data_IF_822636972320
#
_entry.id   IF_822636972320
#
_cell.length_a   1.000
_cell.length_b   1.000
_cell.length_c   1.000
_cell.angle_alpha   90.00
_cell.angle_beta   90.00
_cell.angle_gamma   90.00
#
_symmetry.space_group_name_H-M   'P 1'
#
loop_
_entity.id
_entity.type
_entity.pdbx_description
1 polymer ?
#
# COMPACT_ATOMS: atom_id res chain seq x y z
N UNK A 1 6.42 -14.33 8.56
CA UNK A 1 6.49 -14.57 8.59
C UNK A 1 6.00 -15.02 8.66
N UNK A 2 5.32 -14.64 8.61
CA UNK A 2 5.86 -14.62 8.69
C UNK A 2 5.32 -15.04 9.12
N UNK A 3 5.78 -14.88 9.05
CA UNK A 3 5.30 -15.48 9.82
C UNK A 3 4.75 -15.25 10.62
N UNK A 4 4.98 -14.95 10.98
CA UNK A 4 5.06 -15.22 11.84
C UNK A 4 5.06 -15.36 12.00
N UNK A 5 4.97 -15.17 12.30
CA UNK A 5 4.03 -14.80 12.91
C UNK A 5 3.27 -14.47 13.88
N UNK A 6 3.71 -14.40 13.69
CA UNK A 6 2.72 -14.19 14.33
C UNK A 6 2.22 -13.39 14.86
N UNK A 7 1.44 -13.47 15.19
CA UNK A 7 0.40 -12.95 15.30
C UNK A 7 -0.20 -12.03 15.69
N UNK A 8 -0.24 -12.34 15.08
CA UNK A 8 -1.38 -11.53 15.69
C UNK A 8 -1.98 -12.07 15.88
N UNK A 9 -3.06 -12.63 16.35
CA UNK A 9 -3.69 -12.79 16.54
C UNK A 9 -3.31 -12.10 18.58
N UNK A 10 -2.53 -11.23 18.27
CA UNK A 10 -2.16 -10.57 19.53
C UNK A 10 -3.46 -9.38 19.85
N UNK A 11 -3.93 -9.74 20.77
CA UNK A 11 -5.03 -8.35 21.15
C UNK A 11 -4.39 -7.76 22.07
N UNK A 12 -3.41 -7.10 21.75
CA UNK A 12 -3.07 -5.48 21.94
C UNK A 12 -3.59 -5.02 21.06
N UNK A 13 -4.05 -3.88 21.19
CA UNK A 13 -4.56 -2.65 20.12
C UNK A 13 -3.00 -1.33 20.27
N UNK A 14 -2.16 -1.93 19.51
CA UNK A 14 -1.23 -1.71 19.69
C UNK A 14 -1.28 -0.01 18.64
N UNK A 15 -2.02 -0.11 17.12
CA UNK A 15 -2.37 0.90 16.39
C UNK A 15 -3.30 1.33 17.21
N UNK A 16 -4.23 1.58 17.84
CA UNK A 16 -4.99 2.47 18.45
C UNK A 16 -4.43 3.53 19.39
N UNK A 17 -3.36 2.43 19.81
CA UNK A 17 -2.83 3.62 20.51
C UNK A 17 -1.68 4.05 20.55
N UNK A 18 -0.98 3.67 19.27
CA UNK A 18 0.16 4.52 18.03
C UNK A 18 1.31 3.90 18.87
N UNK A 19 1.51 2.31 19.71
CA UNK A 19 2.91 2.36 20.20
C UNK A 19 2.86 0.92 19.02
N UNK A 20 3.04 0.90 17.80
CA UNK A 20 3.32 0.14 16.79
C UNK A 20 3.71 0.68 15.36
N UNK A 21 4.50 0.25 14.81
CA UNK A 21 5.15 0.66 13.77
C UNK A 21 4.74 0.09 12.58
N UNK A 22 3.55 0.40 11.59
CA UNK A 22 2.76 -0.78 10.64
C UNK A 22 3.19 0.03 9.31
N UNK A 23 3.79 -1.26 8.25
CA UNK A 23 3.49 -1.04 7.10
C UNK A 23 3.21 -1.89 6.43
N UNK A 24 3.01 -1.67 5.21
CA UNK A 24 1.99 -2.55 4.04
C UNK A 24 2.78 -2.19 2.89
N UNK A 25 3.26 -3.60 2.07
CA UNK A 25 3.60 -3.09 0.46
C UNK A 25 1.99 -3.84 -0.30
N UNK A 26 1.67 -2.51 -1.50
CA UNK A 26 0.81 -3.24 -2.49
C UNK A 26 1.48 -2.97 -3.96
N UNK A 27 1.24 -3.55 -4.75
CA UNK A 27 1.36 -3.45 -5.98
C UNK A 27 -0.19 -3.48 -6.89
N UNK A 28 -0.34 -2.21 -7.46
CA UNK A 28 -1.36 -1.66 -8.10
C UNK A 28 -1.24 -1.88 -9.80
N UNK A 29 -1.93 -2.07 -10.23
CA UNK A 29 -1.83 -2.53 -11.62
C UNK A 29 -2.79 -1.18 -12.09
N UNK A 30 -2.68 -0.43 -13.00
CA UNK A 30 -3.99 0.30 -13.51
C UNK A 30 -3.59 0.49 -15.29
N UNK A 31 -4.83 0.61 -15.91
CA UNK A 31 -4.89 0.69 -17.39
C UNK A 31 -5.24 1.83 -17.18
N UNK A 32 -4.74 3.20 -18.62
CA UNK A 32 -5.18 4.22 -18.72
C UNK A 32 -4.54 5.08 -19.44
N UNK A 33 -5.11 5.53 -20.38
CA UNK A 33 -4.09 6.75 -21.42
C UNK A 33 -4.35 8.33 -21.32
N UNK A 34 -4.22 8.53 -21.62
CA UNK A 34 -4.33 10.56 -21.97
C UNK A 34 -4.10 10.89 -20.50
N UNK A 35 -5.65 11.75 -20.63
CA UNK A 35 -5.54 12.43 -19.24
C UNK A 35 -5.65 11.31 -18.20
N UNK A 36 -6.31 10.42 -17.88
CA UNK A 36 -5.88 9.53 -16.81
C UNK A 36 -4.89 9.12 -16.53
N UNK A 37 -3.57 8.73 -17.72
CA UNK A 37 -2.57 7.80 -17.01
C UNK A 37 -2.10 9.26 -16.80
N UNK A 38 -1.87 10.42 -17.17
CA UNK A 38 -1.20 11.60 -17.00
C UNK A 38 -1.86 11.86 -15.16
N UNK A 39 -3.24 11.45 -15.05
CA UNK A 39 -3.36 11.72 -13.56
C UNK A 39 -3.10 10.81 -12.55
N UNK A 40 -2.82 9.56 -13.15
CA UNK A 40 -2.78 8.42 -12.01
C UNK A 40 -1.24 8.42 -12.19
N UNK A 41 -0.39 9.08 -12.92
CA UNK A 41 1.04 9.51 -12.70
C UNK A 41 1.55 10.07 -11.57
N UNK A 42 0.68 11.26 -11.41
CA UNK A 42 0.92 12.35 -11.26
C UNK A 42 0.67 12.03 -9.58
N UNK A 43 -0.50 11.57 -9.08
CA UNK A 43 -0.95 10.81 -8.32
C UNK A 43 -0.10 9.80 -7.50
N UNK A 44 0.19 9.05 -7.87
CA UNK A 44 1.17 7.99 -7.35
C UNK A 44 2.47 9.01 -6.90
N UNK A 45 3.53 9.57 -7.73
CA UNK A 45 4.02 10.61 -7.02
C UNK A 45 3.95 11.36 -6.19
N UNK A 46 2.42 11.82 -5.68
CA UNK A 46 2.10 12.35 -4.64
C UNK A 46 1.93 11.19 -3.40
N UNK A 47 1.37 10.09 -3.92
CA UNK A 47 1.76 9.04 -2.51
C UNK A 47 3.10 8.33 -2.47
N UNK A 48 4.31 8.68 -3.27
CA UNK A 48 5.49 8.19 -3.49
C UNK A 48 5.57 6.56 -3.87
N UNK A 49 4.67 6.18 -4.82
CA UNK A 49 4.54 5.22 -4.99
C UNK A 49 5.96 5.35 -6.37
N UNK A 50 5.91 3.64 -6.72
CA UNK A 50 6.88 3.88 -7.54
C UNK A 50 6.84 3.13 -8.86
N UNK A 51 7.25 3.35 -9.99
CA UNK A 51 6.33 2.63 -11.35
C UNK A 51 7.38 1.01 -11.52
N UNK A 52 7.08 0.59 -11.41
CA UNK A 52 7.91 -0.76 -11.39
C UNK A 52 7.97 -1.65 -12.78
N UNK A 53 6.59 -1.06 -13.53
CA UNK A 53 6.85 -1.77 -14.45
C UNK A 53 5.60 -0.76 -15.66
N UNK A 54 5.99 -0.74 -16.91
CA UNK A 54 4.83 -0.26 -17.75
C UNK A 54 4.86 -0.30 -19.13
N UNK A 55 3.28 0.03 -19.55
CA UNK A 55 3.30 -0.82 -21.30
C UNK A 55 2.41 0.08 -21.86
N UNK A 56 2.34 0.04 -22.93
CA UNK A 56 1.30 1.57 -23.42
C UNK A 56 0.18 1.77 -23.42
N UNK A 57 -0.61 0.42 -22.48
CA UNK A 57 -1.84 0.78 -21.76
C UNK A 57 -1.93 0.01 -20.19
N UNK A 58 -0.96 0.03 -19.65
CA UNK A 58 -0.71 -0.14 -18.33
C UNK A 58 0.64 0.22 -17.49
N UNK A 59 0.47 0.27 -16.28
CA UNK A 59 1.41 0.50 -14.99
C UNK A 59 1.06 0.01 -14.07
N UNK A 60 2.06 -0.98 -13.60
CA UNK A 60 2.15 -1.27 -11.96
C UNK A 60 2.95 -0.55 -11.61
N UNK A 61 2.41 0.11 -10.03
CA UNK A 61 3.01 1.07 -9.44
C UNK A 61 3.11 0.19 -7.95
N UNK A 62 4.46 0.17 -7.06
CA UNK A 62 4.71 -0.31 -5.87
C UNK A 62 4.55 0.71 -5.04
N UNK A 63 3.38 0.56 -4.17
CA UNK A 63 3.49 1.89 -3.07
C UNK A 63 3.61 1.04 -1.69
N UNK A 64 4.21 1.46 -0.38
CA UNK A 64 4.58 1.11 0.81
C UNK A 64 3.77 2.46 1.85
N UNK A 65 3.61 1.94 3.06
CA UNK A 65 3.19 2.99 3.81
C UNK A 65 2.02 2.10 5.17
N UNK A 66 1.16 2.85 5.41
CA UNK A 66 0.67 2.65 7.16
C UNK A 66 -0.63 2.27 5.80
N UNK A 67 -1.19 1.09 6.01
CA UNK A 67 -2.46 0.58 5.75
C UNK A 67 -3.48 1.77 4.97
N UNK A 68 -3.54 2.85 6.15
CA UNK A 68 -4.89 3.66 5.25
C UNK A 68 -4.49 4.16 4.23
N UNK A 69 -3.06 4.23 4.15
CA UNK A 69 -2.01 5.60 2.99
C UNK A 69 -2.29 4.36 1.76
N UNK A 70 -2.40 3.06 2.09
CA UNK A 70 -2.53 1.89 1.27
C UNK A 70 -4.58 1.85 0.96
N UNK A 71 -5.07 2.02 1.13
CA UNK A 71 -5.78 1.89 1.20
C UNK A 71 -7.10 3.53 0.42
N UNK A 72 -6.52 4.37 0.25
CA UNK A 72 -6.99 5.54 -0.08
C UNK A 72 -6.23 5.19 -1.63
N UNK A 73 -4.97 5.11 -1.54
CA UNK A 73 -4.21 4.89 -2.86
C UNK A 73 -5.24 4.01 -3.81
N UNK A 74 -5.33 3.00 -3.13
CA UNK A 74 -6.15 2.10 -4.40
C UNK A 74 -7.83 2.87 -4.42
N UNK A 75 -8.60 2.93 -2.93
CA UNK A 75 -9.65 3.95 -3.70
C UNK A 75 -8.88 4.62 -4.66
N UNK A 76 -8.69 5.64 -5.04
CA UNK A 76 -8.01 6.40 -6.36
C UNK A 76 -8.18 6.00 -7.02
N UNK A 77 -7.13 4.87 -7.39
CA UNK A 77 -6.82 4.81 -8.00
C UNK A 77 -7.81 3.33 -9.26
N UNK A 78 -8.95 3.12 -8.01
CA UNK A 78 -10.07 2.11 -8.69
C UNK A 78 -10.60 3.29 -9.83
N UNK A 79 -10.80 4.93 -9.45
CA UNK A 79 -11.71 5.13 -10.54
C UNK A 79 -10.57 5.79 -11.39
N UNK A 80 -9.19 5.56 -11.64
CA UNK A 80 -8.99 6.07 -12.66
C UNK A 80 -8.04 4.88 -13.67
N UNK A 81 -9.06 3.37 -13.24
CA UNK A 81 -8.39 2.61 -13.93
C UNK A 81 -7.75 1.23 -13.60
N UNK A 82 -7.74 0.96 -12.47
CA UNK A 82 -7.41 -0.04 -11.33
C UNK A 82 -7.99 -1.18 -12.27
N UNK A 83 -6.78 -2.13 -12.73
CA UNK A 83 -7.13 -3.59 -12.77
C UNK A 83 -6.53 -4.88 -12.45
N UNK A 84 -5.69 -4.45 -10.73
CA UNK A 84 -5.34 -5.52 -10.41
C UNK A 84 -4.53 -5.11 -8.89
N UNK A 85 -4.83 -5.36 -7.61
CA UNK A 85 -3.86 -5.42 -6.72
C UNK A 85 -3.23 -6.77 -6.00
N UNK A 86 -2.21 -6.34 -5.46
CA UNK A 86 -1.62 -7.55 -4.75
C UNK A 86 -0.98 -7.27 -3.63
N UNK A 87 -1.52 -7.32 -2.55
CA UNK A 87 -1.44 -6.77 -1.13
C UNK A 87 -0.24 -7.58 -0.02
N UNK A 88 0.41 -7.23 0.82
CA UNK A 88 1.19 -8.33 1.49
C UNK A 88 1.02 -8.50 2.86
N UNK A 89 -0.18 -7.64 3.09
CA UNK A 89 -0.89 -7.75 4.63
C UNK A 89 0.24 -6.60 5.69
N UNK A 90 -0.35 -6.88 6.52
CA UNK A 90 0.44 -5.31 7.70
C UNK A 90 1.35 -6.26 8.37
N UNK A 91 2.74 -5.68 8.33
CA UNK A 91 3.85 -5.88 9.20
C UNK A 91 3.98 -4.86 9.96
N UNK A 92 3.94 -5.46 11.63
CA UNK A 92 3.81 -4.39 12.74
C UNK A 92 4.72 -4.32 13.64
N UNK A 93 5.82 -3.45 14.21
CA UNK A 93 6.39 -4.10 15.54
C UNK A 93 6.55 -3.45 16.44
N UNK A 94 6.65 -3.60 17.81
CA UNK A 94 6.79 -2.33 19.02
C UNK A 94 7.20 -1.28 18.76
N UNK A 95 7.22 -0.06 19.10
CA UNK A 95 7.60 1.10 18.73
C UNK A 95 8.27 1.25 20.32
N UNK A 96 9.81 2.20 19.78
CA UNK A 96 10.60 1.65 20.96
C UNK A 96 11.08 0.86 22.12
N UNK A 97 11.33 0.17 23.32
CA UNK A 97 11.50 -0.70 23.57
C UNK A 97 10.49 -1.54 23.87
N UNK A 98 8.96 -1.23 23.11
CA UNK A 98 8.19 -2.08 23.35
C UNK A 98 8.20 -3.58 22.22
N UNK A 99 7.60 -4.43 22.73
CA UNK A 99 7.62 -5.44 21.32
C UNK A 99 5.93 -6.36 21.72
N UNK A 100 5.64 -6.54 20.49
CA UNK A 100 3.99 -7.36 20.25
C UNK A 100 4.09 -8.76 20.95
#
# INVERSE_FOLDING_TARGET
QLERLVPVHRVRDLTAEGDSVERELALVKVSGKGDKRIEALRLAEIFRAKVIDTSTEHFVFEVTGKPSKIETFIQIMTELGLVEVARTGIAAIGRGAATL
#
